data_IF_080517381112
#
_entry.id   IF_080517381112
#
_cell.length_a   1.000
_cell.length_b   1.000
_cell.length_c   1.000
_cell.angle_alpha   90.00
_cell.angle_beta   90.00
_cell.angle_gamma   90.00
#
_symmetry.space_group_name_H-M   'P 1'
#
loop_
_entity.id
_entity.type
_entity.pdbx_description
1 polymer ?
#
# COMPACT_ATOMS: atom_id res chain seq x y z
N UNK A 1 6.41 29.35 -14.62
CA UNK A 1 5.22 28.67 -14.20
C UNK A 1 5.19 27.48 -15.63
N UNK A 2 5.07 28.20 -16.59
CA UNK A 2 4.65 27.16 -17.78
C UNK A 2 5.46 25.92 -17.76
N UNK A 3 6.69 25.82 -17.85
CA UNK A 3 7.35 24.69 -17.27
C UNK A 3 7.06 23.84 -16.08
N UNK A 4 6.45 24.58 -15.23
CA UNK A 4 6.42 23.08 -13.84
C UNK A 4 5.18 22.92 -14.10
N UNK A 5 4.01 23.40 -14.94
CA UNK A 5 2.78 22.61 -15.67
C UNK A 5 2.98 21.47 -16.59
N UNK A 6 3.84 21.45 -17.68
CA UNK A 6 4.20 20.76 -18.43
C UNK A 6 4.84 19.73 -17.48
N UNK A 7 5.64 19.72 -16.79
CA UNK A 7 6.28 18.76 -15.94
C UNK A 7 5.50 18.10 -15.14
N UNK A 8 4.55 18.85 -14.05
CA UNK A 8 3.38 18.30 -13.71
C UNK A 8 2.33 16.99 -14.68
N UNK A 9 2.32 17.49 -15.47
CA UNK A 9 1.12 17.02 -17.10
C UNK A 9 2.11 15.14 -16.92
N UNK A 10 3.39 15.71 -17.04
CA UNK A 10 4.08 14.39 -17.82
C UNK A 10 4.72 13.58 -16.58
N UNK A 11 4.81 14.15 -15.26
CA UNK A 11 4.99 12.96 -13.91
C UNK A 11 4.06 12.20 -14.07
N UNK A 12 2.42 12.55 -13.91
CA UNK A 12 1.18 11.84 -13.24
C UNK A 12 0.61 11.64 -14.39
N UNK A 13 1.10 11.52 -15.85
CA UNK A 13 0.61 10.64 -16.91
C UNK A 13 0.61 9.54 -17.17
N UNK A 14 -0.67 9.08 -17.02
CA UNK A 14 -0.89 7.04 -17.38
C UNK A 14 0.05 7.33 -19.32
N UNK A 15 0.09 5.82 -19.45
CA UNK A 15 1.00 5.49 -21.20
C UNK A 15 0.20 6.20 -22.08
N UNK A 16 -1.38 6.12 -21.91
CA UNK A 16 -2.03 6.80 -23.09
C UNK A 16 -2.17 8.61 -23.37
N UNK A 17 -2.03 9.29 -22.32
CA UNK A 17 -1.83 10.71 -21.83
C UNK A 17 -0.48 10.42 -21.99
N UNK A 18 0.64 9.66 -22.08
CA UNK A 18 1.96 10.37 -22.52
C UNK A 18 2.25 10.14 -23.97
N UNK A 19 1.81 8.85 -24.31
CA UNK A 19 1.39 8.74 -25.89
C UNK A 19 1.17 10.10 -26.56
N UNK A 20 0.37 10.57 -25.95
CA UNK A 20 -0.01 11.75 -26.76
C UNK A 20 0.98 12.85 -26.48
N UNK A 21 1.12 13.67 -24.95
CA UNK A 21 1.93 14.61 -24.67
C UNK A 21 3.20 14.57 -25.46
N UNK A 22 3.76 13.43 -25.38
CA UNK A 22 4.79 12.85 -26.58
C UNK A 22 4.92 13.69 -27.91
N UNK A 23 3.61 13.64 -28.43
CA UNK A 23 3.52 14.01 -29.95
C UNK A 23 3.69 15.66 -29.54
N UNK A 24 3.16 16.03 -28.56
CA UNK A 24 2.45 17.58 -28.18
C UNK A 24 3.62 18.15 -27.88
N UNK A 25 5.14 17.91 -27.50
CA UNK A 25 6.74 18.35 -27.62
C UNK A 25 7.56 18.40 -28.26
N UNK A 26 7.96 19.15 -28.79
CA UNK A 26 9.46 19.67 -29.18
C UNK A 26 10.17 18.50 -29.05
N UNK A 27 10.67 17.83 -30.43
CA UNK A 27 11.82 17.09 -30.27
C UNK A 27 13.06 17.54 -29.65
N UNK A 28 13.57 16.87 -28.45
CA UNK A 28 14.55 17.40 -28.36
C UNK A 28 14.71 18.08 -26.75
N UNK A 29 13.31 18.43 -26.04
CA UNK A 29 13.20 19.06 -25.00
C UNK A 29 13.04 18.05 -24.24
N UNK A 30 13.68 18.22 -22.82
CA UNK A 30 13.47 17.12 -21.67
C UNK A 30 12.51 16.87 -21.50
N UNK A 31 11.42 17.61 -21.06
CA UNK A 31 9.92 16.39 -20.85
C UNK A 31 9.64 16.46 -21.77
N UNK A 32 9.95 16.25 -23.62
CA UNK A 32 9.66 14.96 -24.46
C UNK A 32 10.22 14.12 -23.95
N UNK A 33 11.99 14.07 -23.89
CA UNK A 33 12.95 12.71 -23.67
C UNK A 33 12.56 12.18 -22.01
N UNK A 34 12.35 12.85 -21.25
CA UNK A 34 11.17 12.07 -19.59
C UNK A 34 10.16 11.52 -19.99
N UNK A 35 9.10 12.18 -20.82
CA UNK A 35 8.03 11.26 -21.32
C UNK A 35 8.23 10.17 -21.96
N UNK A 36 8.86 10.06 -23.12
CA UNK A 36 9.55 8.71 -23.46
C UNK A 36 10.14 7.87 -22.96
N UNK A 37 11.16 8.21 -21.49
CA UNK A 37 11.72 7.26 -20.23
C UNK A 37 10.02 6.81 -19.90
N UNK A 38 9.57 7.30 -19.28
CA UNK A 38 8.38 6.96 -18.09
C UNK A 38 7.48 6.43 -19.66
N UNK A 39 7.31 6.45 -20.60
CA UNK A 39 6.28 5.61 -21.75
C UNK A 39 7.40 4.09 -21.75
N UNK A 40 8.56 4.18 -21.90
CA UNK A 40 9.27 3.10 -22.14
C UNK A 40 9.20 2.30 -20.43
N UNK A 41 9.34 2.50 -19.35
CA UNK A 41 9.41 2.47 -18.32
C UNK A 41 8.16 1.59 -17.69
N UNK A 42 7.02 2.45 -18.32
CA UNK A 42 5.47 1.87 -17.79
C UNK A 42 5.52 0.65 -18.84
N UNK A 43 5.73 0.52 -20.21
CA UNK A 43 5.58 -0.73 -20.74
C UNK A 43 6.36 -1.64 -20.66
N UNK A 44 7.04 -1.53 -19.69
CA UNK A 44 8.61 -2.58 -19.53
C UNK A 44 9.58 -2.69 -20.64
N UNK A 45 9.66 -1.71 -21.52
CA UNK A 45 11.22 -1.98 -22.56
C UNK A 45 12.28 -1.47 -22.26
N UNK A 46 12.93 -2.22 -21.96
CA UNK A 46 14.40 -2.15 -21.03
C UNK A 46 15.07 -1.78 -22.38
N UNK A 47 14.75 -2.20 -23.63
CA UNK A 47 15.64 -1.97 -24.95
C UNK A 47 15.91 -0.32 -25.27
N UNK A 48 14.33 0.27 -25.02
CA UNK A 48 14.16 1.67 -25.48
C UNK A 48 15.10 2.29 -24.33
N UNK A 49 14.61 1.82 -22.92
CA UNK A 49 15.56 2.62 -21.81
C UNK A 49 16.41 2.72 -22.11
N UNK A 50 18.10 2.01 -22.72
CA UNK A 50 19.10 1.84 -22.48
C UNK A 50 19.23 2.47 -23.82
N UNK A 51 18.43 2.63 -24.88
CA UNK A 51 19.25 3.04 -26.09
C UNK A 51 18.78 5.10 -25.92
N UNK A 52 17.81 5.37 -24.64
CA UNK A 52 17.64 6.80 -24.33
C UNK A 52 18.72 6.82 -23.58
N UNK A 53 19.10 6.00 -22.55
CA UNK A 53 20.50 6.14 -21.73
C UNK A 53 21.71 6.06 -22.46
N UNK A 54 21.87 5.66 -23.71
CA UNK A 54 22.81 5.65 -24.56
C UNK A 54 23.07 6.85 -25.21
N UNK A 55 21.68 7.70 -26.08
CA UNK A 55 21.43 8.88 -26.30
C UNK A 55 22.23 10.36 -25.26
N UNK A 56 21.93 9.90 -24.10
CA UNK A 56 21.61 11.03 -23.05
C UNK A 56 22.92 10.82 -23.02
N UNK A 57 23.85 9.74 -22.45
CA UNK A 57 25.38 9.88 -22.45
C UNK A 57 26.02 10.52 -23.47
N UNK A 58 25.48 10.50 -24.52
CA UNK A 58 26.45 10.78 -25.74
C UNK A 58 26.24 12.17 -26.17
N UNK A 59 27.68 12.57 -26.99
CA UNK A 59 27.80 14.15 -26.83
C UNK A 59 26.50 14.99 -28.05
N UNK A 60 25.79 13.91 -28.15
CA UNK A 60 24.65 14.89 -29.22
C UNK A 60 23.89 15.73 -28.60
N UNK A 61 23.50 14.87 -27.26
CA UNK A 61 22.58 15.48 -26.15
C UNK A 61 23.40 16.76 -25.30
N UNK A 62 22.74 18.27 -25.84
CA UNK A 62 23.54 19.34 -25.59
C UNK A 62 22.01 19.98 -24.51
N UNK A 63 21.19 18.87 -24.10
CA UNK A 63 20.33 19.71 -22.66
C UNK A 63 20.98 19.54 -21.23
N UNK A 64 20.73 21.13 -20.88
CA UNK A 64 20.96 21.32 -19.37
C UNK A 64 20.76 20.24 -18.40
N UNK A 65 19.46 19.95 -18.80
CA UNK A 65 19.35 18.92 -18.16
C UNK A 65 19.87 17.06 -17.93
N UNK A 66 20.81 17.20 -18.93
CA UNK A 66 21.28 16.20 -19.68
C UNK A 66 21.55 14.87 -18.52
N UNK A 67 22.21 14.98 -17.43
CA UNK A 67 23.11 14.28 -16.33
C UNK A 67 21.51 13.74 -15.68
N UNK A 68 21.13 14.95 -15.27
CA UNK A 68 19.85 14.57 -14.24
C UNK A 68 19.00 13.59 -15.21
N UNK A 69 18.33 14.08 -16.55
CA UNK A 69 17.80 12.62 -16.92
C UNK A 69 18.51 11.41 -17.15
N UNK A 70 19.51 11.34 -17.49
CA UNK A 70 20.17 10.35 -17.59
C UNK A 70 20.22 9.53 -16.28
N UNK A 71 20.99 10.06 -14.99
CA UNK A 71 20.98 9.64 -13.93
C UNK A 71 19.05 8.94 -13.53
N UNK A 72 18.01 9.82 -13.59
CA UNK A 72 17.17 9.19 -13.88
C UNK A 72 16.33 7.49 -14.58
N UNK A 73 16.89 7.84 -15.90
CA UNK A 73 16.40 6.98 -16.95
C UNK A 73 17.51 5.49 -16.35
N UNK A 74 18.23 5.63 -15.90
CA UNK A 74 19.33 4.75 -15.20
C UNK A 74 18.91 3.84 -14.28
N UNK A 75 18.69 4.59 -12.92
CA UNK A 75 17.76 4.09 -12.01
C UNK A 75 16.84 3.60 -12.02
N UNK A 76 15.64 4.02 -12.94
CA UNK A 76 14.65 3.47 -13.64
C UNK A 76 14.90 2.19 -14.27
N UNK A 77 15.78 1.95 -15.03
CA UNK A 77 15.87 0.79 -15.66
C UNK A 77 16.84 -0.71 -14.44
N UNK A 78 17.50 0.26 -13.69
CA UNK A 78 18.14 -0.60 -12.56
C UNK A 78 16.63 -0.97 -11.39
N UNK A 79 15.82 -0.37 -11.26
CA UNK A 79 14.48 -0.65 -11.08
C UNK A 79 14.08 -1.96 -11.46
N UNK A 80 13.49 -1.68 -12.63
CA UNK A 80 13.19 -3.08 -13.81
C UNK A 80 14.14 -4.04 -13.51
N UNK A 81 15.00 -3.84 -13.65
CA UNK A 81 15.94 -5.26 -13.31
C UNK A 81 16.11 -5.72 -11.99
N UNK A 82 15.59 -4.77 -11.05
CA UNK A 82 16.25 -5.98 -9.35
C UNK A 82 17.34 -5.48 -9.06
N UNK A 83 17.94 -4.42 -9.81
CA UNK A 83 19.38 -4.68 -10.00
C UNK A 83 20.10 -3.38 -9.35
N UNK A 84 19.29 -2.72 -8.56
CA UNK A 84 19.67 -0.95 -7.89
C UNK A 84 21.36 -1.25 -7.25
N UNK A 85 21.75 -0.27 -7.00
CA UNK A 85 22.74 0.58 -6.18
C UNK A 85 21.78 1.48 -5.09
N UNK A 86 22.86 2.01 -4.39
CA UNK A 86 22.34 3.05 -3.76
C UNK A 86 22.00 4.33 -4.51
N UNK A 87 21.07 4.59 -4.70
CA UNK A 87 20.26 6.05 -5.45
C UNK A 87 20.79 7.37 -5.29
N UNK A 88 21.75 7.38 -3.46
CA UNK A 88 21.89 9.00 -2.98
C UNK A 88 22.78 9.98 -4.07
N UNK A 89 23.51 9.46 -5.50
CA UNK A 89 23.93 10.23 -6.20
C UNK A 89 23.31 10.85 -7.12
N UNK A 90 21.94 10.61 -6.86
CA UNK A 90 20.70 10.86 -7.88
C UNK A 90 20.11 12.53 -7.12
N UNK A 91 20.38 12.03 -5.73
CA UNK A 91 19.83 13.68 -4.85
C UNK A 91 20.92 14.64 -5.42
N UNK A 92 21.78 14.90 -5.76
CA UNK A 92 22.90 16.09 -6.00
C UNK A 92 22.45 16.79 -7.00
N UNK A 93 21.27 16.57 -7.81
CA UNK A 93 20.26 17.09 -8.98
C UNK A 93 19.30 18.12 -8.28
N UNK A 94 19.29 17.46 -6.83
CA UNK A 94 17.96 18.02 -6.34
C UNK A 94 18.13 19.93 -6.10
N UNK A 95 19.04 20.83 -6.19
CA UNK A 95 19.26 21.73 -5.64
C UNK A 95 19.00 22.45 -7.27
N UNK A 96 19.60 22.03 -8.15
CA UNK A 96 20.25 22.45 -9.46
C UNK A 96 18.57 22.67 -10.29
N UNK A 97 17.90 21.59 -10.18
CA UNK A 97 16.42 21.55 -10.94
C UNK A 97 15.40 21.34 -9.63
N UNK A 98 14.70 22.32 -8.93
CA UNK A 98 13.99 22.37 -7.90
C UNK A 98 12.46 21.72 -8.89
N UNK A 99 12.47 22.43 -9.99
CA UNK A 99 10.96 21.77 -10.68
C UNK A 99 11.02 20.12 -10.60
N UNK A 100 12.03 19.34 -10.73
CA UNK A 100 12.13 18.05 -10.85
C UNK A 100 12.22 17.47 -9.20
N UNK A 101 12.55 18.24 -8.16
CA UNK A 101 12.59 17.37 -6.73
C UNK A 101 11.84 16.67 -6.42
N UNK A 102 10.18 16.83 -6.86
CA UNK A 102 9.30 15.75 -6.31
C UNK A 102 9.80 14.09 -7.32
N UNK A 103 9.98 14.97 -8.22
CA UNK A 103 10.15 13.38 -8.99
C UNK A 103 11.71 12.16 -8.51
N UNK A 104 13.04 13.52 -8.78
CA UNK A 104 13.88 12.74 -7.74
C UNK A 104 13.88 11.80 -6.88
N UNK A 105 12.89 12.54 -5.95
CA UNK A 105 12.94 11.72 -4.69
C UNK A 105 11.13 10.88 -4.83
N UNK A 106 10.69 10.53 -5.69
CA UNK A 106 10.10 9.74 -6.01
C UNK A 106 11.18 8.16 -6.76
N UNK A 107 11.58 8.50 -7.57
CA UNK A 107 12.60 7.71 -8.28
C UNK A 107 13.69 7.16 -7.04
N UNK A 108 14.29 7.60 -6.14
CA UNK A 108 14.84 7.50 -5.31
C UNK A 108 14.36 6.55 -4.71
N UNK A 109 12.98 6.85 -3.88
CA UNK A 109 12.54 6.42 -2.88
C UNK A 109 11.89 4.67 -3.33
N UNK A 110 11.32 4.40 -5.27
CA UNK A 110 11.30 3.61 -5.53
C UNK A 110 12.57 2.18 -5.38
N UNK A 111 13.73 3.04 -5.62
CA UNK A 111 15.20 2.42 -5.86
C UNK A 111 15.44 1.60 -4.16
N UNK A 112 15.07 2.40 -3.09
CA UNK A 112 14.87 2.16 -2.20
C UNK A 112 14.25 1.10 -1.32
N UNK A 113 13.05 1.02 -1.96
CA UNK A 113 11.88 0.10 -1.81
C UNK A 113 12.34 -1.05 -2.64
N UNK A 114 13.12 -0.89 -3.81
CA UNK A 114 13.61 -2.10 -4.12
C UNK A 114 14.84 -3.04 -3.24
N UNK A 115 15.48 -2.08 -2.80
CA UNK A 115 16.53 -2.36 -2.32
C UNK A 115 16.46 -2.74 -0.72
N UNK A 116 15.02 -3.25 -0.17
CA UNK A 116 14.36 -3.18 0.81
C UNK A 116 14.34 -2.31 2.00
N UNK A 117 14.78 -1.19 1.71
CA UNK A 117 15.17 0.03 2.80
C UNK A 117 14.13 0.97 2.90
N UNK A 118 13.32 0.22 3.79
CA UNK A 118 12.06 0.54 3.89
C UNK A 118 12.13 2.06 4.95
N UNK A 119 12.64 2.73 5.60
CA UNK A 119 13.09 4.00 6.42
C UNK A 119 13.41 4.78 5.18
N UNK A 120 14.46 4.89 4.39
CA UNK A 120 14.64 5.34 3.52
C UNK A 120 13.64 6.37 2.06
N UNK A 121 12.98 4.62 1.90
CA UNK A 121 11.78 4.71 0.90
C UNK A 121 10.46 5.59 1.35
N UNK A 122 10.24 5.62 2.93
CA UNK A 122 9.21 6.21 3.59
C UNK A 122 9.83 7.80 3.52
N UNK A 123 10.99 8.45 3.92
CA UNK A 123 11.31 9.40 3.88
C UNK A 123 11.32 10.29 2.91
N UNK A 124 11.47 9.78 1.53
CA UNK A 124 11.44 9.76 0.75
C UNK A 124 10.05 10.30 -0.55
N UNK A 125 9.62 9.05 -0.28
CA UNK A 125 8.10 9.00 -0.90
C UNK A 125 7.57 10.20 0.18
N UNK A 126 7.97 10.85 1.13
CA UNK A 126 7.44 11.65 2.04
C UNK A 126 7.86 12.81 1.13
N UNK A 127 8.74 13.42 0.69
CA UNK A 127 9.45 14.35 0.20
C UNK A 127 8.79 14.80 -1.06
N UNK A 128 8.92 13.63 -1.82
CA UNK A 128 7.98 13.40 -3.44
C UNK A 128 6.80 13.84 -3.32
N UNK A 129 6.08 13.29 -2.01
CA UNK A 129 4.57 14.27 -1.90
C UNK A 129 4.36 15.64 -1.59
N UNK A 130 4.41 16.04 -0.70
CA UNK A 130 4.94 17.56 -0.75
C UNK A 130 5.34 18.17 -1.77
N UNK A 131 6.06 18.22 -2.66
CA UNK A 131 6.29 18.52 -3.82
C UNK A 131 5.99 18.44 -5.53
N UNK A 132 5.84 16.82 -5.13
CA UNK A 132 4.70 16.84 -6.39
C UNK A 132 3.03 17.23 -6.18
N UNK A 133 2.91 17.21 -5.23
CA UNK A 133 1.41 18.35 -4.63
C UNK A 133 1.88 20.11 -4.66
N UNK A 134 3.07 20.68 -4.64
CA UNK A 134 3.24 22.15 -4.97
C UNK A 134 3.25 22.45 -6.19
N UNK A 135 3.68 21.35 -7.27
CA UNK A 135 3.83 21.76 -8.97
C UNK A 135 2.79 21.23 -9.47
N UNK A 136 1.57 20.77 -8.74
CA UNK A 136 0.12 20.23 -9.23
C UNK A 136 0.11 19.07 -9.53
N UNK A 137 0.91 18.00 -9.82
CA UNK A 137 0.77 17.07 -9.90
C UNK A 137 0.14 15.90 -9.14
N UNK A 138 -0.99 16.54 -9.11
CA UNK A 138 -2.21 15.98 -7.90
C UNK A 138 -1.94 14.33 -7.64
N UNK A 139 -2.07 13.57 -8.81
CA UNK A 139 -2.40 12.35 -8.99
C UNK A 139 -1.09 11.22 -8.59
N UNK A 140 0.43 11.59 -8.46
CA UNK A 140 1.61 11.56 -8.41
C UNK A 140 1.77 11.71 -7.02
N UNK A 141 1.81 13.06 -6.60
CA UNK A 141 1.83 13.35 -5.46
C UNK A 141 1.15 12.22 -4.28
N UNK A 142 -0.45 11.91 -4.21
CA UNK A 142 -1.15 10.64 -3.88
C UNK A 142 -0.28 9.57 -3.88
N UNK A 143 0.05 8.85 -5.17
CA UNK A 143 0.34 7.81 -4.98
C UNK A 143 2.01 8.14 -4.34
N UNK A 144 2.75 9.05 -4.35
CA UNK A 144 3.87 9.32 -3.66
C UNK A 144 3.20 9.14 -1.79
N UNK A 145 2.32 9.44 -1.40
CA UNK A 145 2.03 9.48 0.14
C UNK A 145 1.43 8.21 -0.15
N UNK A 146 0.50 7.27 -0.58
CA UNK A 146 0.15 6.01 -0.57
C UNK A 146 1.46 5.07 -0.51
N UNK A 147 2.44 5.08 -1.20
CA UNK A 147 3.68 4.55 -0.92
C UNK A 147 4.63 4.62 0.00
N UNK A 148 4.53 6.01 1.01
CA UNK A 148 5.05 6.26 2.19
C UNK A 148 4.42 5.17 3.02
N UNK A 149 2.86 5.41 3.29
CA UNK A 149 2.00 4.73 4.01
C UNK A 149 2.68 3.09 3.75
N UNK A 150 2.65 3.01 2.69
CA UNK A 150 2.58 1.38 2.70
C UNK A 150 4.53 0.86 3.09
N UNK A 151 5.61 2.19 3.06
CA UNK A 151 6.65 1.61 3.64
C UNK A 151 6.50 1.84 5.18
N UNK A 152 6.02 2.69 5.83
CA UNK A 152 5.52 2.97 7.25
C UNK A 152 5.06 1.26 7.57
N UNK A 153 4.29 0.92 7.00
CA UNK A 153 3.29 -0.15 7.31
C UNK A 153 4.89 -1.61 7.12
N UNK A 154 5.57 -1.72 6.77
CA UNK A 154 6.73 -2.69 6.37
C UNK A 154 7.79 -2.02 7.94
N UNK A 155 7.67 -1.35 8.26
CA UNK A 155 8.82 -0.82 8.92
C UNK A 155 8.31 -1.31 10.43
N UNK A 156 7.01 -0.93 10.62
CA UNK A 156 6.16 -1.05 12.06
C UNK A 156 4.82 -1.96 11.77
N UNK A 157 5.36 -3.38 11.34
CA UNK A 157 3.82 -3.78 11.03
C UNK A 157 2.89 -3.74 12.10
N UNK A 158 3.43 -4.08 13.97
CA UNK A 158 2.75 -4.80 14.24
C UNK A 158 2.25 -3.14 15.59
N UNK A 159 3.01 -2.14 15.46
CA UNK A 159 2.78 -0.91 16.57
C UNK A 159 1.73 -0.16 15.86
N UNK A 160 1.60 -0.06 14.39
CA UNK A 160 0.74 1.03 13.86
C UNK A 160 -0.63 0.82 13.31
N UNK A 161 -1.22 1.00 13.58
CA UNK A 161 -2.50 0.72 12.32
C UNK A 161 -2.54 1.84 11.39
N UNK A 162 -2.47 1.64 9.75
CA UNK A 162 -2.93 2.76 9.17
C UNK A 162 -4.09 2.98 8.48
N UNK A 163 -4.96 1.75 8.88
CA UNK A 163 -6.66 1.81 8.68
C UNK A 163 -7.06 3.64 8.25
N UNK A 164 -7.00 4.45 8.72
CA UNK A 164 -7.77 5.57 8.96
C UNK A 164 -7.13 6.56 8.13
N UNK A 165 -5.81 6.17 7.81
CA UNK A 165 -4.80 7.00 7.03
C UNK A 165 -4.99 6.27 5.38
N UNK A 166 -5.27 5.24 5.24
CA UNK A 166 -5.98 4.77 3.94
C UNK A 166 -6.99 4.83 3.90
N UNK A 167 -8.11 4.93 4.55
CA UNK A 167 -9.50 5.77 4.22
C UNK A 167 -9.50 6.90 3.61
N UNK A 168 -8.51 7.93 4.33
CA UNK A 168 -8.22 9.35 3.49
C UNK A 168 -7.48 8.85 2.17
N UNK A 169 -6.89 8.08 2.24
CA UNK A 169 -5.91 8.21 1.06
C UNK A 169 -6.94 7.72 -0.51
N UNK A 170 -8.02 6.64 0.39
CA UNK A 170 -8.89 5.88 -0.41
C UNK A 170 -9.97 6.87 -0.96
N UNK A 171 -10.40 8.19 -0.19
CA UNK A 171 -11.26 9.32 -0.61
C UNK A 171 -10.48 10.51 -1.28
N UNK A 172 -9.63 10.53 -1.02
CA UNK A 172 -8.66 11.51 -2.33
C UNK A 172 -8.33 10.85 -3.53
N UNK A 173 -8.24 9.58 -3.41
CA UNK A 173 -8.37 8.67 -4.99
C UNK A 173 -9.20 8.56 -5.55
N UNK A 174 -10.69 8.80 -5.21
CA UNK A 174 -11.88 8.75 -5.52
C UNK A 174 -12.31 10.59 -6.02
N UNK A 175 -11.65 11.02 -5.45
CA UNK A 175 -11.93 12.68 -6.06
C UNK A 175 -11.24 13.12 -6.87
N UNK A 176 -10.19 12.00 -7.20
CA UNK A 176 -9.29 12.41 -8.40
C UNK A 176 -9.39 11.47 -9.30
N UNK A 177 -10.37 10.74 -9.69
CA UNK A 177 -11.36 9.60 -10.48
C UNK A 177 -9.58 8.29 -10.84
N UNK A 178 -8.86 8.42 -9.81
CA UNK A 178 -7.71 7.39 -10.01
C UNK A 178 -8.13 5.67 -8.83
N UNK A 179 -8.83 5.12 -10.15
CA UNK A 179 -9.69 4.01 -9.64
C UNK A 179 -8.43 3.32 -9.56
N UNK A 180 -7.34 2.66 -9.81
CA UNK A 180 -6.50 2.05 -9.45
C UNK A 180 -5.32 2.35 -8.28
N UNK A 181 -5.81 3.47 -7.78
CA UNK A 181 -5.02 3.23 -6.65
C UNK A 181 -6.09 3.71 -5.33
N UNK A 182 -7.23 3.89 -5.85
CA UNK A 182 -8.68 3.20 -4.77
C UNK A 182 -8.71 1.72 -4.64
N UNK A 183 -8.41 1.13 -5.52
CA UNK A 183 -8.17 -0.30 -5.38
C UNK A 183 -7.15 -0.96 -4.61
N UNK A 184 -5.82 -0.32 -4.89
CA UNK A 184 -4.92 -0.44 -3.77
C UNK A 184 -4.90 -0.38 -2.51
N UNK A 185 -5.52 0.93 -2.66
CA UNK A 185 -5.82 1.28 -1.23
C UNK A 185 -6.69 0.55 -0.44
N UNK A 186 -7.89 0.25 -1.10
CA UNK A 186 -8.57 -0.62 -0.02
C UNK A 186 -7.88 -2.29 0.19
N UNK A 187 -7.18 -2.44 -0.85
CA UNK A 187 -6.77 -3.87 -0.65
C UNK A 187 -5.88 -3.81 0.56
N UNK A 188 -4.74 -2.24 1.07
CA UNK A 188 -4.22 -2.67 1.94
C UNK A 188 -5.39 -2.28 3.24
N UNK A 189 -6.00 -1.64 3.40
CA UNK A 189 -7.26 -1.46 4.34
C UNK A 189 -7.81 -2.69 4.77
N UNK A 190 -8.48 -3.80 3.55
CA UNK A 190 -8.32 -5.08 4.00
C UNK A 190 -7.19 -6.03 4.47
N UNK A 191 -6.14 -5.81 3.91
CA UNK A 191 -4.95 -6.47 4.79
C UNK A 191 -4.57 -5.65 6.09
N UNK A 192 -5.38 -4.86 6.83
CA UNK A 192 -5.11 -3.80 8.15
C UNK A 192 -5.85 -4.84 8.69
N UNK A 193 -7.77 -4.88 8.21
CA UNK A 193 -8.22 -5.80 9.11
C UNK A 193 -7.96 -7.41 9.24
N UNK A 194 -7.39 -7.95 8.14
CA UNK A 194 -6.89 -9.48 8.37
C UNK A 194 -6.05 -9.47 9.66
N UNK A 195 -5.21 -8.52 9.55
CA UNK A 195 -4.34 -8.86 10.49
C UNK A 195 -4.98 -8.83 11.81
N UNK A 196 -5.52 -7.94 12.12
CA UNK A 196 -6.51 -7.92 13.40
C UNK A 196 -7.35 -9.00 13.75
N UNK A 197 -7.48 -10.11 12.75
CA UNK A 197 -8.53 -11.14 12.71
C UNK A 197 -9.77 -10.90 12.55
N UNK A 198 -10.29 -9.82 12.04
CA UNK A 198 -11.36 -8.94 11.34
C UNK A 198 -11.96 -9.23 10.20
N UNK A 199 -11.80 -10.85 9.35
CA UNK A 199 -11.95 -11.38 8.64
C UNK A 199 -13.58 -10.94 7.68
N UNK A 200 -14.49 -10.70 8.33
CA UNK A 200 -15.73 -10.55 8.03
C UNK A 200 -15.43 -8.83 7.30
N UNK A 201 -14.60 -7.93 7.68
CA UNK A 201 -13.89 -6.33 7.20
C UNK A 201 -13.24 -6.56 6.22
N UNK A 202 -12.76 -7.50 6.42
CA UNK A 202 -11.84 -7.81 5.57
C UNK A 202 -11.74 -8.00 3.88
N UNK A 203 -12.82 -9.13 3.96
CA UNK A 203 -13.45 -9.35 3.10
C UNK A 203 -14.69 -8.19 1.83
N UNK A 204 -14.98 -7.60 2.88
CA UNK A 204 -15.49 -6.33 2.60
C UNK A 204 -14.89 -5.79 1.67
N UNK A 205 -13.44 -5.40 2.36
CA UNK A 205 -12.51 -4.07 1.94
C UNK A 205 -12.20 -5.07 0.40
N UNK A 206 -11.65 -6.52 0.46
CA UNK A 206 -10.98 -7.09 -0.60
C UNK A 206 -12.56 -6.69 -1.65
N UNK A 207 -13.23 -7.26 -1.71
CA UNK A 207 -14.42 -7.79 -2.87
C UNK A 207 -14.18 -5.96 -3.21
N UNK A 208 -14.42 -4.75 -2.53
CA UNK A 208 -14.57 -3.67 -3.37
C UNK A 208 -12.93 -3.19 -3.75
N UNK A 209 -12.07 -3.79 -3.14
CA UNK A 209 -10.64 -3.42 -4.20
C UNK A 209 -10.37 -4.39 -5.44
N UNK A 210 -11.18 -5.79 -5.32
CA UNK A 210 -11.06 -6.56 -6.81
C UNK A 210 -11.98 -5.83 -8.10
N UNK A 211 -13.39 -5.19 -7.26
CA UNK A 211 -14.51 -4.59 -8.24
C UNK A 211 -13.31 -3.23 -8.87
N UNK A 212 -12.76 -2.47 -7.72
CA UNK A 212 -12.01 -1.22 -8.84
C UNK A 212 -10.81 -1.80 -9.73
N UNK A 213 -10.21 -2.59 -9.05
CA UNK A 213 -9.13 -3.19 -10.29
C UNK A 213 -9.27 -4.01 -11.15
N UNK A 214 -10.54 -4.35 -11.34
CA UNK A 214 -11.29 -5.03 -12.75
C UNK A 214 -11.02 -4.07 -13.98
N UNK A 215 -11.10 -3.13 -13.74
CA UNK A 215 -10.18 -1.98 -14.87
C UNK A 215 -8.98 -2.16 -15.04
N UNK A 216 -7.86 -2.62 -14.38
CA UNK A 216 -6.78 -2.82 -14.19
C UNK A 216 -6.36 -4.40 -14.55
N UNK A 217 -7.47 -5.29 -15.38
CA UNK A 217 -7.24 -6.31 -15.78
C UNK A 217 -5.90 -6.73 -16.29
N UNK A 218 -4.82 -7.63 -15.93
CA UNK A 218 -3.47 -8.27 -15.88
C UNK A 218 -2.58 -7.06 -15.33
N UNK A 219 -2.70 -6.67 -14.44
CA UNK A 219 -1.99 -6.23 -13.41
C UNK A 219 -1.29 -6.39 -12.30
N UNK A 220 0.04 -6.85 -11.79
CA UNK A 220 0.23 -7.26 -10.61
C UNK A 220 -0.83 -7.11 -9.95
N UNK A 221 -0.78 -5.65 -8.91
CA UNK A 221 -1.52 -5.34 -8.01
C UNK A 221 -3.22 -6.35 -8.41
N UNK A 222 -3.96 -5.99 -9.46
CA UNK A 222 -5.46 -7.04 -9.93
C UNK A 222 -5.20 -8.14 -9.32
N UNK A 223 -4.06 -9.00 -9.78
CA UNK A 223 -3.68 -9.90 -9.17
C UNK A 223 -3.57 -10.32 -7.69
N UNK A 224 -2.93 -9.69 -7.21
CA UNK A 224 -2.64 -9.58 -5.65
C UNK A 224 -3.55 -9.33 -4.56
N UNK A 225 -4.64 -8.69 -5.20
CA UNK A 225 -6.23 -8.47 -4.86
C UNK A 225 -6.74 -9.62 -4.83
N UNK A 226 -7.07 -10.22 -5.74
CA UNK A 226 -7.67 -11.52 -5.94
C UNK A 226 -6.95 -12.63 -4.78
N UNK A 227 -5.76 -12.82 -5.25
CA UNK A 227 -4.90 -13.60 -4.30
C UNK A 227 -4.96 -12.98 -2.68
N UNK A 228 -5.08 -12.26 -2.13
CA UNK A 228 -5.45 -11.61 -0.60
C UNK A 228 -6.73 -11.95 -0.38
N UNK A 229 -7.81 -11.81 -1.01
CA UNK A 229 -9.01 -12.24 -1.00
C UNK A 229 -9.42 -13.82 -0.98
N UNK A 230 -8.84 -14.35 -1.89
CA UNK A 230 -8.99 -15.90 -1.86
C UNK A 230 -8.44 -16.27 -0.10
N UNK A 231 -6.93 -15.73 0.30
CA UNK A 231 -6.53 -15.77 1.61
C UNK A 231 -7.82 -15.57 2.71
N UNK A 232 -8.57 -14.22 2.35
CA UNK A 232 -9.07 -13.79 3.29
C UNK A 232 -10.57 -15.03 3.40
N UNK A 233 -10.80 -15.39 2.43
CA UNK A 233 -12.50 -16.34 1.92
C UNK A 233 -11.75 -17.74 2.69
N UNK A 234 -10.11 -18.04 2.49
CA UNK A 234 -9.81 -19.69 3.54
C UNK A 234 -10.13 -19.26 5.15
N UNK A 235 -9.79 -18.20 5.02
CA UNK A 235 -9.55 -18.13 6.71
C UNK A 235 -10.96 -17.80 7.65
N UNK A 236 -12.10 -17.59 6.56
CA UNK A 236 -13.52 -17.82 6.65
C UNK A 236 -14.20 -19.21 6.63
N UNK A 237 -13.77 -20.23 6.08
CA UNK A 237 -13.80 -21.59 6.11
C UNK A 237 -14.48 -21.49 4.39
N UNK A 238 -14.39 -20.13 4.01
CA UNK A 238 -15.02 -20.35 2.24
C UNK A 238 -14.37 -20.70 1.30
N UNK A 239 -14.02 -22.02 1.31
CA UNK A 239 -12.97 -22.39 0.48
C UNK A 239 -13.41 -22.86 -0.93
N UNK A 240 -14.45 -22.98 -1.67
CA UNK A 240 -14.81 -22.87 -2.63
C UNK A 240 -14.91 -21.32 -3.92
N UNK A 241 -15.58 -20.53 -3.14
CA UNK A 241 -14.92 -19.22 -3.52
C UNK A 241 -13.82 -18.42 -3.21
N UNK A 242 -13.01 -19.00 -2.34
CA UNK A 242 -11.30 -18.86 -2.34
C UNK A 242 -10.93 -19.81 -4.14
N UNK A 243 -11.23 -20.67 -4.08
CA UNK A 243 -10.64 -21.82 -5.23
C UNK A 243 -10.99 -20.78 -6.49
N UNK A 244 -12.48 -20.30 -6.56
CA UNK A 244 -12.31 -19.61 -8.16
C UNK A 244 -11.40 -18.38 -8.19
N UNK A 245 -11.04 -17.86 -7.18
CA UNK A 245 -9.80 -17.00 -7.20
C UNK A 245 -8.45 -17.28 -7.02
N UNK A 246 -8.56 -18.12 -6.55
CA UNK A 246 -7.22 -18.74 -6.96
C UNK A 246 -6.67 -19.57 -8.54
N UNK A 247 -7.74 -20.10 -8.93
CA UNK A 247 -7.89 -20.64 -10.30
C UNK A 247 -7.83 -19.51 -10.85
N UNK A 248 -8.43 -18.03 -11.23
CA UNK A 248 -7.84 -16.85 -11.69
C UNK A 248 -6.88 -16.02 -11.39
N UNK A 249 -6.33 -16.26 -10.31
CA UNK A 249 -4.88 -16.21 -10.03
C UNK A 249 -3.57 -17.09 -11.39
N UNK A 250 -3.88 -18.08 -11.01
CA UNK A 250 -2.78 -18.98 -11.73
C UNK A 250 -2.89 -18.63 -13.11
N UNK A 251 -3.90 -17.95 -14.35
CA UNK A 251 -3.64 -17.15 -14.83
C UNK A 251 -2.42 -15.90 -15.59
N UNK A 252 -2.33 -15.32 -14.01
CA UNK A 252 -0.75 -14.54 -13.96
C UNK A 252 0.30 -14.57 -14.48
N UNK A 253 1.03 -14.40 -15.12
CA UNK A 253 2.35 -14.09 -15.05
C UNK A 253 3.66 -14.14 -14.16
N UNK A 254 2.94 -13.06 -13.74
CA UNK A 254 4.08 -12.58 -12.13
C UNK A 254 4.30 -13.47 -11.30
N UNK A 255 6.07 -13.45 -11.37
CA UNK A 255 6.28 -14.44 -10.26
C UNK A 255 5.93 -13.82 -8.79
N UNK A 256 5.45 -12.92 -8.15
CA UNK A 256 5.03 -12.24 -7.03
C UNK A 256 3.75 -13.23 -6.49
N UNK A 257 2.67 -13.37 -7.70
CA UNK A 257 1.56 -13.54 -7.76
C UNK A 257 1.84 -15.30 -7.31
N UNK A 258 2.66 -16.38 -8.19
CA UNK A 258 3.03 -17.38 -8.15
C UNK A 258 3.35 -17.73 -6.63
N UNK A 259 4.58 -16.72 -6.41
CA UNK A 259 5.16 -16.91 -4.97
C UNK A 259 4.07 -16.89 -3.78
N UNK A 260 3.17 -16.12 -3.99
CA UNK A 260 2.19 -15.85 -2.95
C UNK A 260 0.72 -17.00 -3.16
N UNK A 261 0.66 -17.72 -4.26
CA UNK A 261 -0.17 -18.63 -4.36
C UNK A 261 0.08 -19.91 -3.57
N UNK A 262 1.88 -20.34 -3.98
CA UNK A 262 2.54 -21.41 -3.64
C UNK A 262 2.12 -20.84 -2.07
N UNK A 263 2.41 -20.49 -1.54
CA UNK A 263 2.02 -20.04 0.20
C UNK A 263 0.65 -20.50 0.56
N UNK A 264 -0.08 -20.10 -0.20
CA UNK A 264 -1.43 -20.34 0.45
C UNK A 264 -1.83 -21.65 0.29
N UNK A 265 -0.92 -22.89 -1.19
CA UNK A 265 -1.52 -23.66 -1.36
C UNK A 265 -0.14 -24.82 -0.74
N UNK A 266 0.24 -24.56 1.11
CA UNK A 266 0.64 -24.96 1.67
C UNK A 266 2.01 -25.98 1.25
N UNK A 267 2.62 -25.60 -0.06
CA UNK A 267 3.54 -26.06 -0.73
C UNK A 267 4.87 -25.28 -0.16
N UNK A 268 4.79 -26.16 0.76
CA UNK A 268 6.18 -25.18 1.65
C UNK A 268 7.57 -25.15 0.77
N UNK A 269 8.27 -26.31 0.39
CA UNK A 269 9.03 -26.30 -1.02
C UNK A 269 9.35 -25.57 -1.48
N UNK A 270 8.57 -24.92 -2.21
CA UNK A 270 7.95 -24.29 -3.98
C UNK A 270 8.21 -22.42 -3.64
N UNK A 271 7.57 -21.83 -2.42
CA UNK A 271 7.32 -20.25 -2.48
C UNK A 271 9.01 -19.77 -1.74
N UNK A 272 9.67 -19.18 -3.03
CA UNK A 272 11.29 -18.65 -3.03
C UNK A 272 10.75 -17.47 -1.98
N UNK A 273 10.99 -16.75 -1.46
CA UNK A 273 11.28 -15.83 -0.36
C UNK A 273 11.19 -14.37 -1.25
N UNK A 274 12.04 -14.83 -1.94
CA UNK A 274 12.92 -13.38 -2.17
C UNK A 274 11.71 -12.83 -3.49
N UNK A 275 11.11 -13.71 -3.80
CA UNK A 275 9.97 -13.08 -4.57
C UNK A 275 8.61 -12.92 -4.24
N UNK A 276 8.16 -13.14 -2.97
CA UNK A 276 7.65 -12.64 -1.76
C UNK A 276 7.39 -11.37 -1.81
N UNK A 277 6.22 -10.12 -2.00
CA UNK A 277 6.41 -8.93 -1.21
C UNK A 277 6.11 -8.86 0.22
N UNK A 278 6.42 -7.76 0.37
CA UNK A 278 6.55 -7.23 2.20
C UNK A 278 5.67 -8.07 2.82
N UNK A 279 4.63 -7.75 2.37
CA UNK A 279 3.10 -8.27 2.76
C UNK A 279 3.06 -10.21 2.95
N UNK A 280 3.31 -10.35 2.00
CA UNK A 280 2.80 -11.86 1.56
C UNK A 280 4.22 -12.67 2.41
N UNK A 281 5.74 -11.99 2.94
CA UNK A 281 6.44 -12.43 3.79
C UNK A 281 6.23 -12.42 4.69
N UNK A 282 5.79 -11.43 5.43
CA UNK A 282 5.17 -11.46 6.73
C UNK A 282 4.23 -12.44 7.34
N UNK A 283 2.89 -12.83 6.05
CA UNK A 283 2.05 -13.95 6.73
C UNK A 283 2.97 -15.06 6.79
N UNK A 284 4.03 -14.92 6.08
CA UNK A 284 5.08 -16.58 6.04
C UNK A 284 4.97 -16.45 7.79
N UNK A 285 5.41 -15.45 8.40
CA UNK A 285 6.37 -15.06 9.77
C UNK A 285 5.37 -15.47 10.85
N UNK A 286 4.25 -14.65 10.20
CA UNK A 286 2.98 -14.66 11.75
C UNK A 286 2.11 -16.08 11.74
N UNK A 287 2.06 -16.47 12.73
CA UNK A 287 1.07 -17.35 13.25
C UNK A 287 -0.64 -16.38 12.57
N UNK A 288 -1.30 -17.09 12.35
CA UNK A 288 -2.74 -16.49 12.06
C UNK A 288 -3.56 -16.01 13.36
N UNK A 289 -4.17 -15.17 13.02
CA UNK A 289 -4.14 -14.17 14.48
C UNK A 289 -5.92 -15.15 14.63
N UNK A 290 -6.12 -15.49 16.19
CA UNK A 290 -7.56 -15.89 16.26
C UNK A 290 -8.91 -14.94 15.49
N UNK A 291 -9.75 -15.78 14.87
CA UNK A 291 -10.66 -15.34 14.44
C UNK A 291 -11.74 -14.27 15.10
N UNK A 292 -12.09 -13.28 14.53
CA UNK A 292 -13.12 -12.41 15.45
C UNK A 292 -14.44 -12.91 15.31
N UNK A 293 -15.30 -13.18 16.36
CA UNK A 293 -17.15 -13.87 16.01
C UNK A 293 -18.00 -12.76 15.28
N UNK A 294 -18.75 -12.80 15.34
CA UNK A 294 -19.85 -11.73 13.91
C UNK A 294 -19.99 -10.58 15.02
N UNK A 295 -20.00 -10.50 16.37
CA UNK A 295 -20.30 -9.32 17.19
C UNK A 295 -19.27 -8.77 17.11
N UNK A 296 -18.18 -9.11 17.91
CA UNK A 296 -16.73 -8.59 17.72
C UNK A 296 -16.53 -7.95 16.48
N UNK A 297 -16.84 -8.75 15.13
CA UNK A 297 -16.87 -7.67 13.60
C UNK A 297 -17.94 -6.49 13.56
N UNK A 298 -19.06 -6.65 14.14
CA UNK A 298 -19.78 -5.60 14.29
C UNK A 298 -19.34 -4.28 14.96
N UNK A 299 -18.89 -4.80 15.99
CA UNK A 299 -18.07 -3.46 17.05
C UNK A 299 -17.27 -2.92 16.18
N UNK A 300 -16.04 -4.00 15.77
CA UNK A 300 -15.33 -3.19 15.02
C UNK A 300 -15.66 -2.61 13.93
N UNK A 301 -16.51 -3.01 12.89
CA UNK A 301 -17.20 -2.16 11.90
C UNK A 301 -17.90 -0.23 12.61
N UNK A 302 -18.90 -0.35 13.68
CA UNK A 302 -19.33 0.45 14.17
C UNK A 302 -17.93 1.76 14.47
N UNK A 303 -16.53 1.27 14.97
CA UNK A 303 -15.94 2.11 15.18
C UNK A 303 -15.25 1.99 14.42
N UNK A 304 -14.95 1.39 13.30
CA UNK A 304 -14.38 2.14 12.25
C UNK A 304 -14.62 3.01 11.07
N UNK A 305 -15.96 3.17 11.34
CA UNK A 305 -16.64 4.71 10.84
C UNK A 305 -16.45 5.69 11.30
N UNK A 306 -16.59 5.90 12.75
CA UNK A 306 -16.48 6.96 13.92
C UNK A 306 -16.53 6.46 15.03
N UNK A 307 -16.03 7.47 16.28
CA UNK A 307 -16.01 7.49 17.51
C UNK A 307 -17.39 7.13 18.04
N UNK A 308 -17.88 6.18 18.94
CA UNK A 308 -18.99 6.01 19.10
C UNK A 308 -19.61 6.19 20.92
N UNK A 309 -20.44 6.71 21.40
CA UNK A 309 -20.74 6.51 22.58
C UNK A 309 -21.24 4.79 22.85
N UNK A 310 -21.16 4.87 24.18
CA UNK A 310 -21.41 3.34 25.02
C UNK A 310 -22.80 3.00 24.47
N UNK A 311 -23.74 3.85 24.56
CA UNK A 311 -25.23 4.00 24.18
C UNK A 311 -25.26 3.62 22.74
N UNK A 312 -25.19 3.99 22.24
CA UNK A 312 -25.10 3.93 20.74
C UNK A 312 -24.51 2.57 19.89
N UNK A 313 -23.47 2.19 20.77
CA UNK A 313 -23.23 0.78 20.67
C UNK A 313 -23.72 -0.61 21.00
N UNK A 314 -24.42 0.13 21.95
CA UNK A 314 -25.59 -0.89 22.52
C UNK A 314 -26.71 -1.29 22.08
N UNK A 315 -27.11 0.10 21.19
CA UNK A 315 -28.44 0.59 20.49
C UNK A 315 -28.30 -0.73 19.17
N UNK A 316 -27.19 -0.29 18.78
CA UNK A 316 -26.45 -1.17 17.30
C UNK A 316 -26.40 -2.42 17.49
N UNK A 317 -26.07 -2.75 18.33
CA UNK A 317 -25.41 -3.78 18.83
C UNK A 317 -26.73 -5.09 19.12
N UNK A 318 -27.41 -4.31 20.21
CA UNK A 318 -28.35 -5.39 20.36
C UNK A 318 -29.74 -4.77 20.40
N UNK A 319 -30.28 -3.94 19.85
CA UNK A 319 -31.30 -3.17 19.55
C UNK A 319 -31.67 -2.73 21.25
N UNK A 320 -33.20 -2.08 21.29
CA UNK A 320 -33.56 -1.88 22.21
C UNK A 320 -34.84 -2.49 22.91
N UNK A 321 -34.76 -3.52 22.50
CA UNK A 321 -36.04 -4.61 23.32
C UNK A 321 -35.27 -5.58 24.55
N UNK A 322 -34.42 -5.22 25.01
CA UNK A 322 -33.45 -5.80 26.07
C UNK A 322 -33.44 -5.07 27.05
N UNK A 323 -33.55 -5.00 27.88
CA UNK A 323 -33.26 -3.67 29.30
C UNK A 323 -31.95 -3.47 29.11
N UNK A 324 -31.55 -2.21 29.50
CA UNK A 324 -30.24 -1.35 29.69
C UNK A 324 -29.25 -2.36 30.55
N UNK A 325 -29.80 -3.12 31.59
CA UNK A 325 -28.59 -3.68 32.64
C UNK A 325 -28.07 -5.01 31.35
N UNK A 326 -29.47 -6.02 30.84
CA UNK A 326 -29.23 -6.79 29.74
C UNK A 326 -27.22 -6.38 28.79
N UNK A 327 -27.87 -5.75 27.99
CA UNK A 327 -27.01 -4.93 27.05
C UNK A 327 -26.19 -4.65 27.90
N UNK A 328 -26.08 -3.85 28.91
CA UNK A 328 -24.76 -3.51 28.97
C UNK A 328 -23.36 -4.83 29.69
N UNK A 329 -24.77 -5.34 30.66
CA UNK A 329 -23.63 -6.19 30.74
C UNK A 329 -23.21 -7.71 29.60
N UNK A 330 -24.03 -7.66 28.48
CA UNK A 330 -23.21 -8.06 26.92
C UNK A 330 -22.25 -7.44 26.30
N UNK A 331 -22.42 -6.25 26.36
CA UNK A 331 -21.29 -5.31 26.22
C UNK A 331 -19.81 -5.57 26.89
N UNK A 332 -19.98 -5.03 28.09
CA UNK A 332 -18.87 -5.49 28.97
C UNK A 332 -18.18 -6.60 28.83
N UNK A 333 -18.83 -8.16 28.38
CA UNK A 333 -18.71 -8.93 28.05
C UNK A 333 -17.89 -9.09 26.91
N UNK A 334 -18.60 -8.60 25.79
CA UNK A 334 -18.14 -8.43 24.68
C UNK A 334 -16.54 -7.81 24.60
N UNK A 335 -16.63 -6.89 25.07
CA UNK A 335 -15.21 -5.65 25.32
C UNK A 335 -14.28 -6.49 26.10
N UNK A 336 -14.16 -7.55 26.90
CA UNK A 336 -13.63 -8.06 27.78
C UNK A 336 -12.82 -9.33 26.63
N UNK A 337 -13.67 -10.49 26.26
CA UNK A 337 -13.05 -10.86 25.18
C UNK A 337 -12.39 -10.39 23.70
N UNK A 338 -12.94 -9.34 23.39
CA UNK A 338 -12.08 -8.58 22.41
C UNK A 338 -10.92 -8.15 22.33
N UNK A 339 -10.80 -7.66 24.21
CA UNK A 339 -9.24 -7.06 24.65
C UNK A 339 -8.53 -7.98 24.97
N UNK A 340 -9.11 -9.05 25.63
CA UNK A 340 -8.48 -10.71 25.70
C UNK A 340 -7.34 -11.01 24.06
N UNK A 341 -8.62 -11.21 22.98
CA UNK A 341 -8.05 -11.92 21.89
C UNK A 341 -6.92 -10.62 21.11
N UNK A 342 -7.15 -9.18 21.64
CA UNK A 342 -6.58 -7.98 20.91
C UNK A 342 -6.63 -6.77 21.82
N UNK A 343 -5.46 -6.98 23.03
CA UNK A 343 -4.99 -5.86 23.68
C UNK A 343 -5.27 -4.34 22.60
N UNK A 344 -5.43 -3.57 23.79
CA UNK A 344 -5.57 -1.69 23.11
C UNK A 344 -6.10 -1.87 22.11
N UNK A 345 -7.00 -2.56 20.93
CA UNK A 345 -7.57 -2.04 19.88
C UNK A 345 -8.91 -1.63 20.03
N UNK A 346 -9.24 -1.07 21.16
CA UNK A 346 -10.58 -0.56 21.13
C UNK A 346 -9.77 0.51 22.73
N UNK A 347 -10.00 1.60 22.91
CA UNK A 347 -9.62 2.60 23.77
C UNK A 347 -10.73 3.33 23.80
N UNK A 348 -10.93 4.18 25.16
CA UNK A 348 -12.17 5.16 25.44
C UNK A 348 -11.31 6.45 25.80
N UNK A 349 -11.84 7.11 24.76
CA UNK A 349 -11.19 8.88 25.22
C UNK A 349 -12.38 9.50 25.29
N UNK A 350 -12.79 10.49 25.90
CA UNK A 350 -13.48 11.89 26.43
C UNK A 350 -15.18 11.18 26.10
N UNK A 351 -15.07 9.84 26.74
CA UNK A 351 -16.43 9.22 26.50
C UNK A 351 -16.65 8.55 25.52
N UNK A 352 -15.95 8.36 24.32
CA UNK A 352 -16.85 7.40 23.45
C UNK A 352 -15.48 6.92 23.04
N UNK A 353 -15.82 6.06 22.58
CA UNK A 353 -14.82 4.44 21.94
C UNK A 353 -13.90 4.40 20.76
N UNK A 354 -13.03 4.51 20.89
CA UNK A 354 -12.22 4.55 19.58
C UNK A 354 -11.53 3.35 18.70
N UNK A 355 -11.20 2.68 17.55
CA UNK A 355 -10.34 2.04 17.54
C UNK A 355 -9.40 2.29 17.52
N UNK A 356 -7.83 2.25 18.02
CA UNK A 356 -6.83 2.58 18.35
C UNK A 356 -5.88 2.15 17.07
N UNK A 357 -4.87 3.75 16.75
CA UNK A 357 -4.06 3.39 15.84
C UNK A 357 -2.70 2.83 16.50
N UNK A 358 -2.76 2.63 17.60
CA UNK A 358 -1.44 1.97 18.02
C UNK A 358 -2.15 0.66 18.57
N UNK A 359 -1.45 -0.41 17.51
CA UNK A 359 -1.26 -1.54 18.25
C UNK A 359 -0.76 -2.06 19.85
N UNK A 360 -1.40 -2.19 20.79
CA UNK A 360 -0.57 -2.18 22.03
C UNK A 360 0.19 -3.69 21.68
N UNK A 361 1.59 -3.46 21.65
CA UNK A 361 2.41 -4.72 21.73
C UNK A 361 2.17 -5.36 23.36
N UNK A 362 1.70 -6.32 23.30
CA UNK A 362 1.25 -7.05 24.24
C UNK A 362 2.77 -7.14 24.93
N UNK A 363 3.32 -6.25 25.94
CA UNK A 363 4.75 -6.70 26.27
C UNK A 363 4.57 -8.57 26.98
N UNK A 364 5.71 -9.05 26.90
CA UNK A 364 4.81 -10.16 27.24
C UNK A 364 4.65 -10.06 29.02
N UNK A 365 3.87 -10.26 29.28
CA UNK A 365 3.69 -10.77 30.99
C UNK A 365 4.75 -11.37 31.36
N UNK A 366 5.82 -10.65 31.80
CA UNK A 366 6.91 -11.36 32.77
C UNK A 366 5.86 -12.17 33.56
N UNK A 367 6.06 -13.18 33.71
CA UNK A 367 5.66 -14.50 34.74
C UNK A 367 6.18 -14.04 35.75
N UNK A 368 5.94 -13.08 36.50
CA UNK A 368 6.09 -12.80 38.07
C UNK A 368 6.65 -14.19 38.62
N UNK A 369 8.17 -14.27 38.33
CA UNK A 369 8.39 -15.49 38.95
C UNK A 369 8.37 -15.22 40.50
N UNK A 370 7.17 -16.08 41.26
CA UNK A 370 7.17 -16.05 42.64
C UNK A 370 8.25 -16.83 43.07
N UNK A 371 9.08 -16.17 43.38
CA UNK A 371 10.20 -16.72 44.24
C UNK A 371 9.64 -17.11 45.44
N UNK A 372 9.61 -18.24 46.22
CA UNK A 372 8.96 -18.98 46.96
C UNK A 372 10.49 -18.81 47.71
N UNK A 373 10.16 -17.80 48.81
CA UNK A 373 11.22 -17.67 50.10
C UNK A 373 11.05 -19.05 50.69
N UNK A 374 12.12 -19.92 50.70
CA UNK A 374 12.16 -21.16 51.53
C UNK A 374 12.74 -20.54 52.83
#
# INVERSE_FOLDING_TARGET
MATRHLLAAIFEAGIEELRSLRHDHPRGSAERLYADVLYAYLKSDLKELQKIATYLAGPKCMLPEKELLESLTLLRTAIRERRCSEPEGTLRFAENFPAWLGEIHFVVALAFETLENHEKSKLHYRIAADELARIGAKRKALKADMNHLAADSCIEPDSKRLIADYLFGYRQARKLKEFGIAGTVLNNVSREYHRIGAYAMALKFSNRAVALLERDFGTLHYYLAIVHRAHVLLDLGRSEEAQLDLDRARASTFIEVKSALALLEDKEAAADAKHLTPSWRERKATQAPTPLTELENQLIELLSQEPREKFELMDALYGKKLSFEVRENRFKVLLSRLRTKRPGLIVLKKARYHLSEVASVSLPIRRRIVRRIV
#
